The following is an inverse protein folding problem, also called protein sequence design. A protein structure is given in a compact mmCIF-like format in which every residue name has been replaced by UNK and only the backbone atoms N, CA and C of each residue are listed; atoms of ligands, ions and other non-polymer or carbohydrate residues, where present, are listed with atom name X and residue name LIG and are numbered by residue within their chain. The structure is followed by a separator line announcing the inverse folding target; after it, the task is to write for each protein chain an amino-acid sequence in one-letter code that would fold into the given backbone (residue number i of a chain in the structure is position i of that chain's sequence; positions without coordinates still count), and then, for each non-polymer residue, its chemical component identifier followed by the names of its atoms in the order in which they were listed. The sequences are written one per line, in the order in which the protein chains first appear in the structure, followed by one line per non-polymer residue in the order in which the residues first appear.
data_IF_340805638756
#
_entry.id   IF_340805638756
#
_cell.length_a   1.000
_cell.length_b   1.000
_cell.length_c   1.000
_cell.angle_alpha   90.00
_cell.angle_beta   90.00
_cell.angle_gamma   90.00
#
_symmetry.space_group_name_H-M   'P 1'
#
loop_
_entity.id
_entity.type
_entity.pdbx_description
1 polymer ?
#
# COMPACT_ATOMS: atom_id res chain seq x y z
N UNK A 1 -5.85 11.49 -5.38
CA UNK A 1 -6.80 10.88 -5.75
C UNK A 1 -5.63 9.43 -6.15
N UNK A 2 -5.45 8.62 -4.87
CA UNK A 2 -4.63 7.40 -5.54
C UNK A 2 -5.59 6.48 -6.49
N UNK A 3 -5.36 5.52 -7.59
CA UNK A 3 -6.39 5.28 -7.94
C UNK A 3 -5.63 3.24 -8.04
N UNK A 4 -6.51 2.67 -7.33
CA UNK A 4 -5.98 1.47 -6.86
C UNK A 4 -6.33 -0.03 -7.55
N UNK A 5 -6.56 0.22 -8.93
CA UNK A 5 -6.45 -1.11 -9.75
C UNK A 5 -5.78 -1.85 -9.48
N UNK A 6 -4.21 -1.96 -8.51
CA UNK A 6 -3.74 -3.15 -8.81
C UNK A 6 -3.35 -3.59 -9.63
N UNK A 7 -2.51 -3.12 -11.18
CA UNK A 7 -2.26 -2.97 -12.46
C UNK A 7 -1.22 -4.05 -12.42
N UNK A 8 -1.47 -4.98 -13.28
CA UNK A 8 -0.98 -6.52 -13.63
C UNK A 8 -0.72 -7.20 -14.64
N UNK A 9 0.05 -6.97 -15.56
CA UNK A 9 -0.05 -7.27 -16.92
C UNK A 9 1.51 -7.01 -17.49
N UNK A 10 1.80 -7.22 -18.93
CA UNK A 10 2.85 -7.03 -19.60
C UNK A 10 3.30 -5.63 -19.93
N UNK A 11 4.63 -5.57 -19.77
CA UNK A 11 5.20 -3.63 -19.68
C UNK A 11 4.35 -2.98 -20.19
N UNK A 12 3.99 -3.33 -21.47
CA UNK A 12 3.56 -2.35 -22.41
C UNK A 12 2.17 -1.96 -22.21
N UNK A 13 1.12 -2.96 -21.79
CA UNK A 13 0.01 -2.24 -21.30
C UNK A 13 0.05 -1.56 -19.50
N UNK A 14 0.93 -2.08 -18.63
CA UNK A 14 0.87 -1.39 -17.45
C UNK A 14 0.98 0.14 -17.93
N UNK A 15 2.22 0.34 -18.78
CA UNK A 15 2.61 1.68 -19.58
C UNK A 15 1.71 2.79 -19.69
N UNK A 16 0.65 1.78 -20.55
CA UNK A 16 -0.43 2.28 -21.21
C UNK A 16 -1.13 2.40 -20.08
N UNK A 17 -1.78 1.91 -18.98
CA UNK A 17 -2.79 2.07 -18.26
C UNK A 17 -2.41 3.30 -17.28
N UNK A 18 -1.33 3.25 -17.03
CA UNK A 18 0.00 4.37 -16.04
C UNK A 18 -1.14 6.11 -16.41
N UNK A 19 -0.04 5.53 -17.98
CA UNK A 19 -0.09 6.89 -18.28
C UNK A 19 -1.89 7.50 -18.89
N UNK A 20 -2.64 6.45 -18.75
CA UNK A 20 -4.34 7.09 -18.68
C UNK A 20 -4.63 6.79 -17.60
N UNK A 21 -4.12 6.86 -16.02
CA UNK A 21 -4.30 7.26 -14.78
C UNK A 21 -3.89 8.81 -14.60
N UNK A 22 -2.66 9.32 -15.57
CA UNK A 22 -1.73 10.35 -15.27
C UNK A 22 -2.54 11.26 -15.81
N UNK A 23 -3.17 11.24 -17.11
CA UNK A 23 -3.59 12.12 -17.85
C UNK A 23 -5.13 12.57 -17.23
N UNK A 24 -5.67 11.44 -16.56
CA UNK A 24 -6.85 11.98 -15.19
C UNK A 24 -6.81 12.84 -14.09
N UNK A 25 -5.83 13.05 -13.91
CA UNK A 25 -5.27 13.62 -12.67
C UNK A 25 -4.93 13.26 -11.40
N UNK A 26 -4.75 12.13 -11.69
CA UNK A 26 -4.81 11.26 -10.34
C UNK A 26 -3.42 11.31 -9.67
N UNK A 27 -3.42 11.33 -8.22
CA UNK A 27 -1.99 11.36 -7.63
C UNK A 27 -1.33 10.48 -7.51
N UNK A 28 -1.60 9.19 -7.76
CA UNK A 28 -0.56 8.10 -7.38
C UNK A 28 -2.00 6.75 -8.01
N UNK A 29 -1.05 5.68 -7.98
CA UNK A 29 -1.60 3.77 -8.62
C UNK A 29 -1.22 3.20 -7.98
N UNK A 30 -1.75 1.96 -7.57
CA UNK A 30 -1.17 0.80 -6.92
C UNK A 30 -0.89 -0.54 -8.27
N UNK A 31 0.54 -1.21 -8.07
CA UNK A 31 0.94 -1.61 -8.94
C UNK A 31 1.14 -3.21 -8.23
N UNK A 32 1.38 -4.80 -8.82
CA UNK A 32 1.91 -5.42 -8.30
C UNK A 32 3.11 -5.76 -8.36
N UNK A 33 3.92 -6.56 -8.09
CA UNK A 33 5.52 -6.62 -8.50
C UNK A 33 5.28 -8.56 -8.79
N UNK A 34 4.38 -8.84 -8.63
CA UNK A 34 4.63 -10.29 -8.92
C UNK A 34 4.60 -10.59 -10.93
N UNK A 35 4.02 -10.00 -11.74
CA UNK A 35 5.07 -9.57 -12.87
C UNK A 35 5.79 -9.85 -13.58
N UNK A 36 6.73 -9.34 -12.97
CA UNK A 36 8.16 -9.19 -12.97
C UNK A 36 8.86 -7.82 -12.64
N UNK A 37 9.96 -7.64 -12.70
CA UNK A 37 10.94 -6.33 -12.70
C UNK A 37 10.48 -5.40 -13.88
N UNK A 38 10.23 -5.82 -15.00
CA UNK A 38 10.10 -5.25 -16.59
C UNK A 38 9.06 -4.45 -16.47
N UNK A 39 8.06 -5.35 -16.17
CA UNK A 39 6.27 -4.41 -15.99
C UNK A 39 6.66 -3.64 -15.09
N UNK A 40 7.17 -4.13 -14.05
CA UNK A 40 7.15 -2.85 -12.58
C UNK A 40 8.07 -1.94 -13.17
N UNK A 41 9.28 -1.67 -13.83
CA UNK A 41 9.92 -0.64 -14.14
C UNK A 41 9.12 -0.15 -15.22
N UNK A 42 8.61 -0.53 -16.17
CA UNK A 42 8.12 0.11 -17.14
C UNK A 42 6.71 1.48 -16.34
N UNK A 43 5.90 0.70 -15.53
CA UNK A 43 4.83 1.72 -14.93
C UNK A 43 5.41 2.28 -14.14
N UNK A 44 6.54 1.92 -13.32
CA UNK A 44 6.87 3.27 -12.81
C UNK A 44 7.70 4.52 -13.80
N UNK A 45 8.43 3.73 -14.89
CA UNK A 45 8.90 5.05 -15.80
C UNK A 45 7.98 5.83 -16.60
N UNK A 46 6.90 5.61 -16.71
CA UNK A 46 5.51 5.57 -16.95
C UNK A 46 4.44 7.07 -16.16
N UNK A 47 5.25 7.10 -15.40
CA UNK A 47 4.55 7.84 -14.10
C UNK A 47 5.64 9.05 -13.68
N UNK A 48 5.47 10.08 -14.84
CA UNK A 48 6.10 10.99 -14.59
C UNK A 48 5.65 11.89 -13.26
N UNK A 49 4.74 12.38 -12.99
CA UNK A 49 4.26 12.85 -12.11
C UNK A 49 3.32 12.45 -11.17
N UNK A 50 3.00 11.02 -11.10
CA UNK A 50 2.10 9.90 -10.50
C UNK A 50 3.15 9.17 -9.76
N UNK A 51 2.59 8.87 -8.38
CA UNK A 51 3.00 7.77 -7.23
C UNK A 51 2.72 6.80 -7.36
N UNK A 52 4.02 6.01 -7.77
CA UNK A 52 3.94 4.61 -8.07
C UNK A 52 3.86 3.65 -6.71
N UNK A 53 2.68 2.87 -6.08
CA UNK A 53 2.62 1.74 -5.07
C UNK A 53 2.84 0.56 -4.84
N UNK A 54 3.76 0.17 -4.57
CA UNK A 54 4.13 -1.44 -4.94
C UNK A 54 3.38 -2.41 -4.06
N UNK A 55 2.54 -3.46 -4.42
CA UNK A 55 1.56 -4.36 -3.45
C UNK A 55 3.04 -5.03 -2.97
N UNK A 56 3.22 -5.41 -1.65
CA UNK A 56 4.21 -6.36 -1.62
C UNK A 56 3.62 -7.72 -0.60
N UNK A 57 2.40 -7.56 -0.34
CA UNK A 57 1.43 -8.17 0.17
C UNK A 57 -0.08 -8.12 0.42
N UNK A 58 -1.22 -9.02 0.09
CA UNK A 58 -2.60 -9.00 0.07
C UNK A 58 -3.09 -9.07 1.60
N UNK A 59 -3.75 -8.25 1.99
CA UNK A 59 -4.44 -8.18 3.31
C UNK A 59 -5.03 -9.22 3.59
N UNK A 60 -6.03 -10.11 2.50
CA UNK A 60 -6.61 -11.46 2.83
C UNK A 60 -6.32 -12.66 3.05
N UNK A 61 -6.72 -13.56 3.31
CA UNK A 61 -6.11 -14.68 3.87
C UNK A 61 -5.40 -15.35 2.55
N UNK A 62 -5.98 -15.40 1.51
CA UNK A 62 -5.23 -16.08 0.30
C UNK A 62 -4.05 -15.18 -0.09
N UNK A 63 -4.08 -14.14 0.23
CA UNK A 63 -2.40 -13.45 0.56
C UNK A 63 -1.30 -13.77 0.89
N UNK A 64 -1.83 -14.90 1.59
CA UNK A 64 -0.57 -15.57 2.82
C UNK A 64 -0.15 -17.17 1.73
N UNK A 65 -0.59 -17.78 0.67
CA UNK A 65 -0.40 -18.65 -0.15
C UNK A 65 0.78 -18.03 -1.33
N UNK A 66 0.57 -16.96 -1.79
CA UNK A 66 1.16 -16.57 -3.41
C UNK A 66 2.18 -15.03 -2.65
N UNK A 67 1.58 -14.00 -2.16
CA UNK A 67 2.41 -12.78 -2.16
C UNK A 67 3.20 -12.15 -0.66
N UNK A 68 2.86 -13.20 0.48
CA UNK A 68 3.62 -12.97 1.80
C UNK A 68 5.03 -13.82 1.55
N UNK A 69 5.34 -15.04 1.17
CA UNK A 69 6.23 -15.34 1.00
C UNK A 69 7.24 -14.66 -0.13
N UNK A 70 6.61 -14.13 -0.49
CA UNK A 70 7.30 -13.15 -1.84
C UNK A 70 7.19 -11.42 -1.05
N UNK A 71 6.82 -11.00 -0.05
CA UNK A 71 6.51 -9.84 0.05
C UNK A 71 7.87 -9.13 0.51
N UNK A 72 9.21 -9.75 0.98
CA UNK A 72 10.62 -9.10 1.02
C UNK A 72 11.29 -8.69 -0.33
N UNK A 73 11.29 -9.83 -1.27
CA UNK A 73 11.48 -9.54 -2.28
C UNK A 73 10.68 -8.67 -3.29
N UNK A 74 9.24 -8.38 -3.19
CA UNK A 74 8.61 -7.12 -3.70
C UNK A 74 8.86 -5.98 -3.15
N UNK A 75 9.18 -6.15 -1.75
CA UNK A 75 9.71 -4.61 -1.29
C UNK A 75 10.81 -4.32 -2.07
N UNK A 76 11.74 -5.21 -2.07
CA UNK A 76 13.49 -4.90 -2.75
C UNK A 76 12.90 -4.29 -4.50
N UNK A 77 12.17 -5.26 -4.73
CA UNK A 77 11.84 -4.48 -6.59
C UNK A 77 11.31 -3.17 -6.57
N UNK A 78 10.10 -2.84 -5.21
CA UNK A 78 10.07 -1.54 -5.20
C UNK A 78 10.84 -0.47 -5.50
N UNK A 79 12.10 -0.74 -4.70
CA UNK A 79 13.29 0.27 -4.15
C UNK A 79 13.86 0.17 -5.64
N UNK A 80 14.34 -1.06 -6.13
CA UNK A 80 15.36 -1.24 -7.18
C UNK A 80 14.44 -0.45 -8.93
N UNK A 81 13.16 -0.07 -8.40
CA UNK A 81 12.30 0.29 -9.77
C UNK A 81 12.18 1.80 -9.42
N UNK A 82 12.54 2.27 -8.07
CA UNK A 82 12.55 3.68 -7.59
C UNK A 82 10.75 4.21 -7.54
N UNK A 83 9.94 3.28 -6.76
CA UNK A 83 8.85 3.27 -6.43
C UNK A 83 8.36 4.44 -5.44
N UNK A 84 7.32 5.43 -4.99
CA UNK A 84 7.15 6.19 -4.04
C UNK A 84 6.99 5.25 -3.15
N UNK A 85 6.10 4.19 -2.98
CA UNK A 85 6.09 3.23 -1.90
C UNK A 85 5.47 2.21 -1.72
N UNK A 86 5.11 1.14 -0.85
CA UNK A 86 4.22 0.27 -0.81
C UNK A 86 2.61 -0.14 0.31
N UNK A 87 2.21 -0.70 -0.51
CA UNK A 87 1.19 -1.31 -0.40
C UNK A 87 1.54 -2.60 1.01
N UNK A 88 1.50 -3.41 2.61
CA UNK A 88 1.64 -4.09 3.29
C UNK A 88 0.67 -3.69 3.98
N UNK A 89 0.03 -5.32 4.41
CA UNK A 89 -1.28 -5.59 5.23
C UNK A 89 -1.29 -5.04 6.82
N UNK A 90 -2.16 -4.61 7.60
CA UNK A 90 -2.40 -4.17 8.89
C UNK A 90 -2.83 -5.49 9.45
N UNK A 91 -3.24 -6.63 8.94
CA UNK A 91 -3.76 -7.61 9.67
C UNK A 91 -2.87 -8.54 9.63
N UNK A 92 -1.46 -7.98 9.29
CA UNK A 92 0.20 -9.14 9.63
C UNK A 92 1.04 -7.55 9.98
N UNK A 93 1.11 -7.35 11.10
CA UNK A 93 2.20 -5.92 11.52
C UNK A 93 3.63 -6.21 11.51
N UNK A 94 3.68 -7.56 11.60
CA UNK A 94 5.08 -7.99 11.92
C UNK A 94 5.79 -8.38 10.06
N UNK A 95 4.74 -8.26 9.19
CA UNK A 95 5.09 -7.77 8.13
C UNK A 95 5.10 -6.84 7.23
N UNK A 96 4.95 -5.67 7.89
CA UNK A 96 5.16 -4.01 8.12
C UNK A 96 6.22 -4.04 8.15
N UNK A 97 6.95 -3.91 9.82
CA UNK A 97 8.18 -4.21 10.28
C UNK A 97 9.52 -4.65 9.54
N UNK A 98 9.18 -6.02 8.44
CA UNK A 98 9.87 -6.47 7.68
C UNK A 98 9.97 -5.61 6.16
N UNK A 99 8.85 -5.03 5.93
CA UNK A 99 9.13 -4.26 4.56
C UNK A 99 9.89 -3.02 4.96
N UNK A 100 9.04 -2.71 6.21
CA UNK A 100 9.85 -1.10 6.31
C UNK A 100 11.35 -1.51 6.20
N UNK A 101 11.89 -2.11 6.99
CA UNK A 101 13.68 -2.58 6.80
C UNK A 101 14.05 -2.30 5.76
N UNK A 102 13.13 -2.64 4.44
CA UNK A 102 14.09 -2.91 3.09
C UNK A 102 13.48 -1.88 2.42
N UNK A 103 12.44 -1.19 2.39
CA UNK A 103 12.14 -0.18 1.49
C UNK A 103 12.71 1.31 2.38
N UNK A 104 13.35 1.68 3.53
CA UNK A 104 13.71 2.58 3.91
C UNK A 104 12.86 3.77 4.53
N UNK A 105 12.76 4.76 3.71
CA UNK A 105 11.96 6.10 3.76
C UNK A 105 10.69 6.16 2.80
N UNK A 106 10.63 4.85 1.93
CA UNK A 106 9.78 4.93 0.99
C UNK A 106 8.14 5.11 2.01
N UNK A 107 7.27 5.59 1.38
CA UNK A 107 6.01 5.45 2.22
C UNK A 107 5.61 4.05 2.19
N UNK A 108 4.99 3.50 2.92
CA UNK A 108 4.34 2.44 3.53
C UNK A 108 2.18 2.65 3.73
N UNK A 109 1.67 2.41 2.85
CA UNK A 109 0.12 2.48 2.93
C UNK A 109 -0.27 1.01 3.23
N UNK A 110 -1.18 1.00 4.35
CA UNK A 110 -1.62 0.01 4.87
C UNK A 110 -3.39 -0.14 5.25
N UNK A 111 -3.37 -1.23 4.09
CA UNK A 111 -4.75 -1.80 4.20
C UNK A 111 -5.46 -2.51 5.75
N UNK A 112 -6.60 -3.42 5.54
CA UNK A 112 -7.03 -4.08 6.21
C UNK A 112 -7.51 -3.97 7.57
N UNK A 113 -7.39 -2.46 7.82
CA UNK A 113 -7.79 -1.78 9.58
C UNK A 113 -9.01 -1.93 9.39
N UNK A 114 -9.67 -2.49 10.75
CA UNK A 114 -10.70 -2.55 11.32
C UNK A 114 -11.73 -3.81 10.59
N UNK A 115 -12.18 -3.63 9.56
CA UNK A 115 -13.46 -4.43 8.93
C UNK A 115 -12.68 -6.11 8.69
N UNK A 116 -11.13 -6.08 8.37
CA UNK A 116 -10.40 -7.04 8.30
C UNK A 116 -9.67 -7.57 9.89
N UNK A 117 -9.33 -6.83 10.65
CA UNK A 117 -8.88 -7.50 12.07
C UNK A 117 -7.66 -6.75 12.19
N UNK A 118 -7.23 -5.68 11.51
CA UNK A 118 -6.01 -5.03 11.73
C UNK A 118 -6.06 -4.02 12.72
N UNK A 119 -5.06 -4.00 13.34
CA UNK A 119 -5.53 -2.80 14.26
C UNK A 119 -4.45 -1.22 13.48
N UNK A 120 -5.09 -0.02 13.83
CA UNK A 120 -4.01 1.13 12.83
C UNK A 120 -3.34 1.30 14.49
N UNK A 121 -3.20 1.30 15.49
CA UNK A 121 -2.27 1.92 16.38
C UNK A 121 -0.94 0.94 15.74
N UNK A 122 -1.34 -0.64 15.79
CA UNK A 122 -0.32 -1.60 15.66
C UNK A 122 0.61 -1.36 14.08
N UNK A 123 -0.13 -1.19 13.39
CA UNK A 123 0.31 -0.81 12.43
C UNK A 123 1.20 0.24 11.74
N UNK A 124 0.67 1.06 12.32
CA UNK A 124 1.80 2.55 12.61
C UNK A 124 3.37 2.31 13.75
N UNK A 125 3.14 1.92 14.71
CA UNK A 125 3.89 1.43 15.71
C UNK A 125 4.65 0.51 15.08
N UNK A 126 4.42 -0.26 13.96
CA UNK A 126 5.62 -1.07 12.73
C UNK A 126 6.13 -0.72 11.61
N UNK A 127 5.91 1.05 11.31
CA UNK A 127 6.78 1.41 10.76
C UNK A 127 5.74 1.85 9.08
N UNK A 128 3.98 1.50 9.49
CA UNK A 128 3.24 2.19 8.24
C UNK A 128 3.24 3.59 8.34
N UNK A 129 3.11 4.68 7.33
CA UNK A 129 2.95 5.83 7.42
C UNK A 129 1.27 6.51 7.34
N UNK A 130 0.51 5.67 6.81
CA UNK A 130 -0.64 6.04 6.33
C UNK A 130 -1.54 4.40 6.52
N UNK A 131 -2.61 4.75 7.29
CA UNK A 131 -3.63 3.49 7.05
C UNK A 131 -4.60 3.43 5.75
N UNK A 132 -5.75 2.95 5.29
CA UNK A 132 -6.08 2.60 4.27
C UNK A 132 -7.29 2.39 4.80
N UNK A 133 -8.97 2.56 5.57
CA UNK A 133 -9.88 2.43 6.26
C UNK A 133 -11.16 2.48 4.83
N UNK A 134 -11.94 1.76 4.87
CA UNK A 134 -12.83 1.97 3.92
C UNK A 134 -14.14 1.62 4.99
N UNK A 135 -14.32 0.57 5.38
CA UNK A 135 -15.69 -0.51 5.62
C UNK A 135 -16.30 0.37 6.81
N UNK A 136 -15.04 0.28 8.28
CA UNK A 136 -14.99 0.84 9.34
C UNK A 136 -15.82 2.10 9.03
N UNK A 137 -15.19 3.24 8.22
CA UNK A 137 -16.03 4.58 8.11
C UNK A 137 -17.09 4.74 7.37
N UNK A 138 -17.41 4.12 6.39
CA UNK A 138 -18.30 4.52 5.72
C UNK A 138 -19.91 3.36 5.73
N UNK A 139 -19.68 2.47 6.44
CA UNK A 139 -20.14 1.14 6.97
C UNK A 139 -20.68 1.47 8.56
N UNK A 140 -20.36 2.78 9.01
CA UNK A 140 -21.01 3.02 9.91
C UNK A 140 -22.34 3.64 10.47
N UNK A 141 -23.41 3.80 11.39
CA UNK A 141 -23.96 5.26 11.27
C UNK A 141 -23.67 6.30 11.62
N UNK A 142 -22.17 6.36 11.82
CA UNK A 142 -21.86 7.79 12.46
C UNK A 142 -20.52 8.13 11.43
N UNK A 143 -20.03 7.98 10.30
CA UNK A 143 -18.80 7.65 9.81
C UNK A 143 -17.63 8.60 10.09
N UNK A 144 -18.20 9.84 10.46
CA UNK A 144 -17.39 11.14 11.37
C UNK A 144 -16.57 10.15 12.17
N UNK A 145 -17.40 10.52 13.13
CA UNK A 145 -16.95 9.94 14.18
C UNK A 145 -15.82 8.59 14.18
N UNK A 146 -16.47 7.56 13.66
CA UNK A 146 -15.86 6.53 13.31
C UNK A 146 -14.23 6.68 12.40
N UNK A 147 -14.17 7.56 12.00
CA UNK A 147 -12.53 8.48 11.42
C UNK A 147 -12.08 9.30 12.75
N UNK A 148 -12.69 10.26 13.00
CA UNK A 148 -11.71 11.07 14.27
C UNK A 148 -11.42 9.87 16.06
N UNK A 149 -12.29 8.70 15.41
CA UNK A 149 -11.78 7.48 16.61
C UNK A 149 -10.51 7.00 16.35
N UNK A 150 -10.25 7.02 14.81
CA UNK A 150 -8.92 6.56 14.10
C UNK A 150 -7.55 6.97 14.06
N UNK A 151 -7.85 8.47 14.06
CA UNK A 151 -7.22 9.58 14.26
C UNK A 151 -6.92 9.91 15.36
N UNK A 152 -7.74 9.70 16.61
CA UNK A 152 -6.98 10.12 17.89
C UNK A 152 -6.31 8.54 18.31
N UNK A 153 -6.71 7.06 18.19
CA UNK A 153 -5.75 6.15 18.07
C UNK A 153 -4.48 6.08 17.53
N UNK A 154 -4.40 6.60 16.56
CA UNK A 154 -3.14 6.82 15.72
C UNK A 154 -2.21 7.84 16.65
N UNK A 155 -3.21 8.91 16.68
CA UNK A 155 -2.37 10.45 17.57
C UNK A 155 -1.69 9.42 18.69
N UNK A 156 -2.04 9.04 19.51
CA UNK A 156 -1.65 8.16 20.69
C UNK A 156 -0.14 7.47 20.24
N UNK A 157 -0.19 6.63 19.30
CA UNK A 157 0.80 6.12 18.66
C UNK A 157 2.14 7.15 18.50
N UNK A 158 1.59 7.84 17.87
CA UNK A 158 2.39 8.91 17.01
C UNK A 158 3.72 9.46 18.35
N UNK A 159 2.42 10.22 19.22
CA UNK A 159 3.04 11.09 20.81
C UNK A 159 3.58 10.34 21.74
N UNK A 160 3.32 8.56 21.68
CA UNK A 160 4.45 7.92 22.64
C UNK A 160 5.66 8.30 22.66
N UNK A 161 6.41 7.85 24.12
CA UNK A 161 7.81 8.78 23.86
C UNK A 161 8.70 7.66 23.58
#
# INVERSE_FOLDING_TARGET
VICDFKIADIPNTDRLIVEQVQKRGAAGVIVHAFTGSDSLSAAVKAAEDLDVFVVTEMSHPGGQEFTAPLAERFASMAVEAGASGVIAPATRPESIAKVRRIVGDLLILTPGVGAQGGSASDAISMGADHVIVGRSIYGSPRPREAAERLVEEIQKVIQAP
#
